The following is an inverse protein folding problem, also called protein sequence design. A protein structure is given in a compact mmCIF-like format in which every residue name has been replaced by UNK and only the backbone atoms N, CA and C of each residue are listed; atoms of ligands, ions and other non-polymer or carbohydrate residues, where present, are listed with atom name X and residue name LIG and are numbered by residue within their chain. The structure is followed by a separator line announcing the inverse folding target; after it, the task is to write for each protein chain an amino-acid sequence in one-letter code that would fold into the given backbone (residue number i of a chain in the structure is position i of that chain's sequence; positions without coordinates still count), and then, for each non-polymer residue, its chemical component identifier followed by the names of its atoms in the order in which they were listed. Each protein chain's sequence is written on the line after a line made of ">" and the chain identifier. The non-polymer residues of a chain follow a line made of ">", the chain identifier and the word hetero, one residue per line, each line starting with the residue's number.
data_IF_317213259190
#
_entry.id   IF_317213259190
#
_cell.length_a   1.000
_cell.length_b   1.000
_cell.length_c   1.000
_cell.angle_alpha   90.00
_cell.angle_beta   90.00
_cell.angle_gamma   90.00
#
_symmetry.space_group_name_H-M   'P 1'
#
loop_
_entity.id
_entity.type
_entity.pdbx_description
1 polymer ?
#
# COMPACT_ATOMS: atom_id res chain seq x y z
N UNK A 1 9.28 4.34 26.03
CA UNK A 1 8.22 4.54 25.17
C UNK A 1 7.82 3.07 24.66
N UNK A 2 6.50 2.87 25.82
CA UNK A 2 5.51 1.72 25.67
C UNK A 2 5.19 1.81 24.23
N UNK A 3 5.25 0.42 23.20
CA UNK A 3 5.00 0.90 22.10
C UNK A 3 2.94 0.27 21.79
N UNK A 4 2.62 1.33 21.13
CA UNK A 4 1.15 0.93 21.13
C UNK A 4 1.37 -0.64 20.27
N UNK A 5 0.22 -1.41 20.79
CA UNK A 5 -0.25 -2.72 20.54
C UNK A 5 -1.30 -3.03 20.13
N UNK A 6 -1.99 -3.38 18.89
CA UNK A 6 -3.31 -3.89 18.97
C UNK A 6 -3.87 -5.24 20.17
N UNK A 7 -4.84 -4.32 20.64
CA UNK A 7 -5.07 -5.54 21.74
C UNK A 7 -6.27 -6.52 21.21
N UNK A 8 -6.66 -6.40 20.14
CA UNK A 8 -7.21 -7.73 19.53
C UNK A 8 -7.04 -7.97 17.93
N UNK A 9 -7.21 -9.26 17.80
CA UNK A 9 -6.93 -9.62 16.34
C UNK A 9 -7.71 -9.17 15.56
N UNK A 10 -8.98 -8.85 15.90
CA UNK A 10 -9.96 -8.37 15.11
C UNK A 10 -9.86 -6.58 14.32
N UNK A 11 -9.21 -5.93 15.79
CA UNK A 11 -8.68 -4.94 15.13
C UNK A 11 -7.53 -4.77 14.15
N UNK A 12 -6.57 -5.43 14.54
CA UNK A 12 -5.80 -5.96 13.46
C UNK A 12 -6.14 -6.10 12.04
N UNK A 13 -6.91 -7.10 11.93
CA UNK A 13 -7.08 -7.40 10.43
C UNK A 13 -8.40 -6.24 9.77
N UNK A 14 -8.99 -5.56 10.78
CA UNK A 14 -10.18 -4.60 10.04
C UNK A 14 -9.11 -3.28 9.68
N UNK A 15 -8.14 -2.86 10.56
CA UNK A 15 -7.35 -1.81 9.93
C UNK A 15 -6.36 -2.00 8.78
N UNK A 16 -5.83 -3.77 8.94
CA UNK A 16 -4.94 -4.07 7.74
C UNK A 16 -5.89 -4.30 6.26
N UNK A 17 -7.17 -4.82 6.86
CA UNK A 17 -8.34 -5.00 5.45
C UNK A 17 -8.38 -3.15 5.03
N UNK A 18 -8.21 -1.92 5.94
CA UNK A 18 -8.79 -0.80 5.84
C UNK A 18 -7.41 -0.08 5.36
N UNK A 19 -6.15 -0.37 5.26
CA UNK A 19 -4.86 0.01 4.64
C UNK A 19 -4.70 -0.54 3.27
N UNK A 20 -5.49 -1.98 2.83
CA UNK A 20 -5.47 -2.47 1.58
C UNK A 20 -5.72 -2.20 0.46
N UNK A 21 -7.31 -1.43 1.58
CA UNK A 21 -8.24 -0.70 0.22
C UNK A 21 -7.71 0.44 -0.28
N UNK A 22 -7.23 0.80 -1.37
CA UNK A 22 -6.47 1.86 -1.87
C UNK A 22 -7.55 2.50 -2.90
N UNK A 23 -7.06 3.46 -3.39
CA UNK A 23 -7.59 4.62 -4.89
C UNK A 23 -7.24 3.12 -5.81
N UNK A 24 -6.13 2.54 -6.40
CA UNK A 24 -6.12 1.48 -7.33
C UNK A 24 -7.00 0.58 -7.31
N UNK A 25 -7.41 -0.36 -5.96
CA UNK A 25 -8.79 -1.25 -5.84
C UNK A 25 -10.13 -0.98 -6.76
N UNK A 26 -10.09 0.73 -6.00
CA UNK A 26 -11.63 1.31 -6.65
C UNK A 26 -11.76 1.32 -8.17
N UNK A 27 -10.40 2.39 -8.75
CA UNK A 27 -10.76 3.04 -10.06
C UNK A 27 -9.47 2.17 -11.09
N UNK A 28 -8.61 1.95 -10.87
CA UNK A 28 -7.72 1.32 -11.87
C UNK A 28 -7.40 -0.01 -11.73
N UNK A 29 -7.84 -0.69 -11.25
CA UNK A 29 -7.77 -2.83 -10.92
C UNK A 29 -9.59 -2.88 -11.67
N UNK A 30 -10.46 -1.91 -11.35
CA UNK A 30 -11.02 -2.17 -12.40
C UNK A 30 -11.61 -1.92 -14.01
N UNK A 31 -10.60 -0.76 -14.04
CA UNK A 31 -10.22 -0.12 -15.55
C UNK A 31 -9.80 -0.93 -16.42
N UNK A 32 -8.19 -1.63 -15.55
CA UNK A 32 -7.31 -2.51 -16.24
C UNK A 32 -8.48 -3.89 -16.32
N UNK A 33 -8.92 -4.20 -15.53
CA UNK A 33 -9.79 -5.30 -15.93
C UNK A 33 -10.57 -5.85 -16.67
N UNK A 34 -11.13 -4.65 -17.27
CA UNK A 34 -11.72 -4.57 -18.94
C UNK A 34 -11.63 -4.78 -19.19
N UNK A 35 -10.31 -3.70 -19.60
CA UNK A 35 -9.27 -3.33 -21.16
C UNK A 35 -8.37 -4.68 -21.42
N UNK A 36 -7.92 -5.80 -20.62
CA UNK A 36 -7.62 -6.80 -20.42
C UNK A 36 -7.80 -8.19 -20.66
N UNK A 37 -8.92 -8.37 -20.99
CA UNK A 37 -9.67 -9.56 -21.15
C UNK A 37 -10.63 -10.09 -20.24
N UNK A 38 -10.76 -9.25 -18.87
CA UNK A 38 -11.94 -9.39 -17.78
C UNK A 38 -11.27 -10.44 -17.11
N UNK A 39 -12.12 -11.92 -17.17
CA UNK A 39 -12.08 -13.05 -16.73
C UNK A 39 -10.21 -13.72 -16.31
N UNK A 40 -9.53 -13.83 -17.60
CA UNK A 40 -7.94 -14.20 -17.95
C UNK A 40 -6.98 -12.59 -17.45
N UNK A 41 -7.59 -12.13 -17.33
CA UNK A 41 -6.69 -10.98 -16.76
C UNK A 41 -6.82 -11.17 -14.67
N UNK A 42 -8.04 -11.41 -14.61
CA UNK A 42 -8.24 -11.75 -12.72
C UNK A 42 -7.66 -12.80 -12.63
N UNK A 43 -7.91 -14.42 -13.82
CA UNK A 43 -7.13 -15.45 -13.34
C UNK A 43 -5.41 -15.07 -13.21
N UNK A 44 -4.58 -14.43 -14.20
CA UNK A 44 -3.67 -14.15 -14.61
C UNK A 44 -3.01 -13.50 -12.69
N UNK A 45 -3.64 -12.54 -12.36
CA UNK A 45 -4.01 -11.58 -11.11
C UNK A 45 -3.53 -12.54 -10.00
N UNK A 46 -4.31 -13.32 -9.94
CA UNK A 46 -4.92 -14.28 -8.85
C UNK A 46 -3.48 -14.71 -8.84
N UNK A 47 -2.75 -16.03 -9.58
CA UNK A 47 -1.44 -16.41 -9.71
C UNK A 47 -1.12 -15.70 -9.46
N UNK A 48 0.03 -14.48 -9.61
CA UNK A 48 0.81 -13.68 -9.29
C UNK A 48 0.06 -13.26 -7.36
N UNK A 49 -0.61 -12.95 -7.71
CA UNK A 49 -0.68 -12.57 -5.79
C UNK A 49 -0.41 -13.72 -5.05
N UNK A 50 -0.70 -15.24 -5.40
CA UNK A 50 0.01 -16.02 -4.83
C UNK A 50 1.11 -16.44 -4.77
N UNK A 51 1.89 -16.45 -5.69
CA UNK A 51 2.99 -16.73 -6.36
C UNK A 51 4.12 -16.04 -5.84
N UNK A 52 3.78 -14.32 -6.11
CA UNK A 52 4.62 -13.11 -5.73
C UNK A 52 4.34 -12.61 -4.25
N UNK A 53 3.22 -11.89 -4.47
CA UNK A 53 2.07 -11.30 -3.11
C UNK A 53 2.42 -11.94 -1.83
N UNK A 54 1.99 -13.14 -1.94
CA UNK A 54 2.55 -14.03 -0.29
C UNK A 54 3.65 -13.80 -0.14
N UNK A 55 4.49 -14.41 -0.77
CA UNK A 55 5.98 -14.34 -0.17
C UNK A 55 6.93 -13.19 0.12
N UNK A 56 6.32 -12.19 -0.84
CA UNK A 56 6.56 -10.08 -0.53
C UNK A 56 5.80 -10.07 1.21
N UNK A 57 5.02 -10.77 1.05
CA UNK A 57 3.96 -9.83 2.56
C UNK A 57 4.46 -10.86 3.47
N UNK A 58 5.06 -12.25 3.42
CA UNK A 58 5.85 -12.75 4.52
C UNK A 58 7.08 -11.99 4.78
N UNK A 59 8.27 -11.66 4.06
CA UNK A 59 8.85 -10.91 4.33
C UNK A 59 8.53 -9.67 4.85
N UNK A 60 7.86 -8.84 4.36
CA UNK A 60 7.68 -7.80 5.06
C UNK A 60 7.11 -7.97 6.69
N UNK A 61 6.68 -8.51 6.76
CA UNK A 61 5.66 -8.48 7.76
C UNK A 61 7.26 -9.59 9.02
N UNK A 62 8.29 -10.23 8.55
CA UNK A 62 9.12 -10.86 9.15
C UNK A 62 10.02 -9.26 9.62
N UNK A 63 10.42 -8.65 8.50
CA UNK A 63 11.23 -7.46 8.65
C UNK A 63 10.49 -6.49 9.46
N UNK A 64 8.98 -6.55 9.63
CA UNK A 64 8.41 -5.69 10.74
C UNK A 64 8.51 -6.08 12.09
N UNK A 65 8.37 -7.47 12.02
CA UNK A 65 8.28 -8.35 13.74
C UNK A 65 9.59 -8.08 14.09
N UNK A 66 10.96 -8.42 13.21
CA UNK A 66 12.28 -8.24 13.43
C UNK A 66 12.96 -7.25 14.13
N UNK A 67 12.47 -6.33 13.43
CA UNK A 67 13.11 -4.98 13.95
C UNK A 67 12.41 -4.01 14.44
N UNK A 68 10.73 -4.63 14.92
CA UNK A 68 9.95 -3.51 15.61
C UNK A 68 10.63 -2.35 15.87
N UNK A 69 11.41 -1.70 14.69
CA UNK A 69 11.11 -0.22 14.36
C UNK A 69 10.77 0.07 13.04
N UNK A 70 10.58 1.81 12.80
CA UNK A 70 10.11 2.18 11.57
C UNK A 70 10.64 1.58 10.72
N UNK A 71 10.53 2.20 8.93
CA UNK A 71 11.36 1.45 7.92
C UNK A 71 12.57 2.27 7.76
N UNK A 72 12.80 3.31 8.31
CA UNK A 72 14.42 3.85 8.30
C UNK A 72 14.84 2.91 8.72
N UNK A 73 14.79 2.38 10.32
CA UNK A 73 15.67 2.01 11.40
C UNK A 73 15.88 0.60 11.43
N UNK A 74 14.68 -0.32 10.35
CA UNK A 74 14.70 -1.19 10.92
C UNK A 74 15.61 -2.41 10.11
N UNK A 75 16.50 -2.02 9.34
CA UNK A 75 17.91 -2.45 8.32
C UNK A 75 18.50 -2.13 9.49
N UNK A 76 18.97 -1.18 10.07
CA UNK A 76 20.03 -0.90 11.39
C UNK A 76 19.96 -1.70 12.11
N UNK A 77 18.97 -2.86 13.07
CA UNK A 77 18.73 -3.31 13.80
C UNK A 77 18.97 -4.72 13.25
N UNK A 78 18.36 -4.93 11.76
CA UNK A 78 18.63 -6.29 11.38
C UNK A 78 19.72 -6.49 10.30
N UNK A 79 20.77 -5.97 10.26
CA UNK A 79 22.23 -5.70 9.11
C UNK A 79 22.98 -7.04 10.18
N UNK A 80 23.64 -7.56 9.56
CA UNK A 80 24.59 -8.31 9.68
C UNK A 80 26.23 -6.75 9.98
N UNK A 81 27.12 -6.87 10.81
CA UNK A 81 27.64 -5.92 11.19
C UNK A 81 29.10 -6.20 9.90
N UNK A 82 29.06 -5.04 9.61
CA UNK A 82 30.08 -4.65 8.30
C UNK A 82 29.13 -4.69 6.50
N UNK A 83 27.35 -4.75 6.75
CA UNK A 83 26.58 -4.45 6.00
C UNK A 83 26.42 -2.67 5.61
N UNK A 84 25.90 -2.67 4.74
CA UNK A 84 25.63 -1.20 3.87
C UNK A 84 23.51 -1.52 3.95
N UNK A 85 23.22 -2.14 4.31
CA UNK A 85 21.79 -2.31 4.10
C UNK A 85 20.93 -1.20 5.06
N UNK A 86 21.40 -0.60 5.95
CA UNK A 86 20.78 0.24 6.46
C UNK A 86 20.62 1.43 5.72
N UNK A 87 21.26 1.78 4.18
CA UNK A 87 20.62 2.72 3.35
C UNK A 87 19.61 2.58 2.39
N UNK A 88 19.33 1.29 2.56
CA UNK A 88 17.76 0.90 2.10
C UNK A 88 16.92 1.28 2.95
N UNK A 89 16.80 0.86 4.31
CA UNK A 89 15.57 2.18 4.68
C UNK A 89 15.35 3.58 4.84
N UNK A 90 16.13 4.18 4.03
CA UNK A 90 16.28 5.69 3.91
C UNK A 90 15.68 5.68 2.30
N UNK A 91 15.79 4.51 1.20
CA UNK A 91 15.86 4.38 0.15
C UNK A 91 13.86 4.39 0.44
N UNK A 92 13.62 3.62 1.12
CA UNK A 92 12.64 2.95 0.78
C UNK A 92 11.50 4.60 1.80
N UNK A 93 11.88 5.09 2.76
CA UNK A 93 11.52 6.16 3.29
C UNK A 93 11.28 7.46 2.04
N UNK A 94 12.13 7.81 1.21
CA UNK A 94 11.86 8.61 0.26
C UNK A 94 10.87 7.99 -1.07
N UNK A 95 11.02 6.88 -1.21
CA UNK A 95 10.28 5.89 -1.92
C UNK A 95 8.39 6.42 -1.67
N UNK A 96 8.45 5.97 -0.05
CA UNK A 96 6.89 6.26 0.74
C UNK A 96 6.43 7.42 0.67
N UNK A 97 7.35 8.57 0.87
CA UNK A 97 7.45 10.38 0.57
C UNK A 97 6.60 10.21 -0.87
N UNK A 98 7.25 9.92 -1.87
CA UNK A 98 6.98 10.02 -3.60
C UNK A 98 5.73 9.59 -3.91
N UNK A 99 4.99 8.22 -3.42
CA UNK A 99 4.06 7.74 -3.14
C UNK A 99 3.04 8.57 -2.82
N UNK A 100 3.19 9.07 -0.97
CA UNK A 100 2.35 10.14 -0.19
C UNK A 100 1.90 10.89 -1.17
N UNK A 101 3.03 11.87 -2.07
CA UNK A 101 2.67 12.62 -3.17
C UNK A 101 1.74 12.41 -3.90
N UNK A 102 2.00 11.55 -4.68
CA UNK A 102 1.11 11.05 -5.65
C UNK A 102 -0.61 10.48 -4.98
N UNK A 103 -0.52 10.01 -3.86
CA UNK A 103 -1.87 9.72 -3.33
C UNK A 103 -2.71 11.36 -2.72
N UNK A 104 -1.83 11.98 -2.03
CA UNK A 104 -2.75 13.01 -2.16
C UNK A 104 -3.13 14.09 -3.57
N UNK A 105 -2.34 14.05 -4.79
CA UNK A 105 -2.96 14.64 -5.72
C UNK A 105 -4.29 13.75 -5.95
N UNK A 106 -3.90 12.72 -6.80
CA UNK A 106 -5.50 11.73 -6.86
C UNK A 106 -6.61 12.16 -5.31
N UNK A 107 -6.15 11.94 -4.44
CA UNK A 107 -7.53 12.29 -3.60
C UNK A 107 -8.00 13.74 -3.51
N UNK A 108 -7.11 14.54 -3.90
CA UNK A 108 -7.72 16.06 -4.46
C UNK A 108 -8.70 15.97 -5.38
N UNK A 109 -7.94 15.20 -6.48
CA UNK A 109 -8.72 14.80 -7.74
C UNK A 109 -9.89 14.12 -7.43
N UNK A 110 -10.13 13.60 -6.75
CA UNK A 110 -11.49 12.72 -5.96
C UNK A 110 -12.32 13.84 -5.50
N UNK A 111 -11.95 14.29 -4.38
CA UNK A 111 -12.59 15.72 -3.81
C UNK A 111 -13.24 16.43 -4.46
N UNK A 112 -12.60 16.89 -5.65
CA UNK A 112 -13.14 17.77 -6.47
C UNK A 112 -13.98 17.20 -7.46
N UNK A 113 -14.15 16.25 -8.21
CA UNK A 113 -15.16 15.72 -8.78
C UNK A 113 -16.34 15.02 -7.96
N UNK A 114 -16.41 14.81 -6.57
CA UNK A 114 -16.73 14.36 -5.88
C UNK A 114 -18.26 16.13 -5.43
N UNK A 115 -17.33 17.24 -5.37
CA UNK A 115 -17.88 18.47 -5.45
C UNK A 115 -18.31 19.13 -6.39
N UNK A 116 -18.16 18.88 -7.70
CA UNK A 116 -18.59 18.80 -9.30
C UNK A 116 -19.78 17.95 -9.29
N UNK A 117 -20.12 16.93 -8.77
CA UNK A 117 -21.38 15.96 -8.76
C UNK A 117 -22.35 16.27 -7.92
N UNK A 118 -21.82 17.05 -6.80
CA UNK A 118 -23.03 17.42 -5.75
C UNK A 118 -23.53 18.76 -6.32
N UNK A 119 -22.60 19.43 -7.05
CA UNK A 119 -23.18 21.13 -7.48
C UNK A 119 -23.83 20.90 -9.44
N UNK A 120 -24.00 19.39 -9.33
CA UNK A 120 -24.66 19.38 -10.57
C UNK A 120 -23.82 19.81 -11.75
N UNK A 121 -22.84 19.94 -11.61
CA UNK A 121 -22.04 20.83 -12.58
C UNK A 121 -21.59 19.76 -13.40
N UNK A 122 -21.28 18.48 -13.07
CA UNK A 122 -20.67 17.02 -14.32
C UNK A 122 -21.21 16.88 -15.45
N UNK A 123 -22.35 18.04 -15.66
CA UNK A 123 -22.94 17.96 -16.97
C UNK A 123 -23.00 18.22 -18.45
N UNK A 124 -21.87 19.53 -17.60
CA UNK A 124 -21.73 20.77 -18.57
C UNK A 124 -19.87 20.32 -19.18
N UNK A 125 -19.70 19.41 -19.38
CA UNK A 125 -18.54 19.18 -20.00
C UNK A 125 -19.23 17.74 -21.27
#
# INVERSE_FOLDING_TARGET
>A
MERERFGSRLGFILISAGCAIGLGNVWRFPYITGEYGGAAFLVMYLVFLVVLGLPIMVMEFAVGRGSQRSIARAFNVLEPAGTGWHRFGWLALVGSYLLMMFYTMVGGWMLFYIYRSASGKLSTM
#
